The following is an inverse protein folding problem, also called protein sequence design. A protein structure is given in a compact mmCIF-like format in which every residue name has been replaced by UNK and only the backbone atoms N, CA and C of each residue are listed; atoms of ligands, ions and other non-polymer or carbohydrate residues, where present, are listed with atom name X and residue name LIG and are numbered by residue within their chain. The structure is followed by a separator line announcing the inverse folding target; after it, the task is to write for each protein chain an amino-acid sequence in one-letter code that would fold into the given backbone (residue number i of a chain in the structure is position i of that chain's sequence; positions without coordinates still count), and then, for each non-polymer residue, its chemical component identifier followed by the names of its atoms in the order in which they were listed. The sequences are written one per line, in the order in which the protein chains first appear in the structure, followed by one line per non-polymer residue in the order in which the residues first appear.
data_IF_362548082702
#
_entry.id   IF_362548082702
#
_cell.length_a   1.000
_cell.length_b   1.000
_cell.length_c   1.000
_cell.angle_alpha   90.00
_cell.angle_beta   90.00
_cell.angle_gamma   90.00
#
_symmetry.space_group_name_H-M   'P 1'
#
loop_
_entity.id
_entity.type
_entity.pdbx_description
1 polymer ?
#
# COMPACT_ATOMS: atom_id res chain seq x y z
N UNK A 1 2.97 1.08 5.04
CA UNK A 1 2.39 1.73 3.59
C UNK A 1 2.35 1.07 2.72
N UNK A 2 4.00 0.85 2.00
CA UNK A 2 3.80 -0.33 0.96
C UNK A 2 3.93 -1.97 1.35
N UNK A 3 4.09 -2.71 2.41
CA UNK A 3 3.28 -3.75 2.94
C UNK A 3 1.71 -3.57 2.74
N UNK A 4 1.00 -3.23 2.82
CA UNK A 4 -0.12 -3.56 2.59
C UNK A 4 -0.97 -3.07 1.31
N UNK A 5 -0.09 -2.71 0.55
CA UNK A 5 -0.03 -2.32 -0.71
C UNK A 5 0.00 -3.54 -1.38
N UNK A 6 1.01 -4.40 -1.13
CA UNK A 6 1.51 -5.83 -1.19
C UNK A 6 0.42 -6.85 -1.19
N UNK A 7 0.03 -6.23 0.24
CA UNK A 7 -1.26 -7.52 0.75
C UNK A 7 -2.46 -7.28 -0.36
N UNK A 8 -2.56 -6.35 -0.33
CA UNK A 8 -3.82 -6.20 -1.56
C UNK A 8 -3.67 -6.51 -2.71
N UNK A 9 -2.36 -6.20 -3.53
CA UNK A 9 -2.04 -6.95 -4.74
C UNK A 9 -2.42 -8.61 -4.30
N UNK A 10 -1.35 -9.26 -3.27
CA UNK A 10 -1.81 -10.54 -3.68
C UNK A 10 -3.29 -11.29 -3.26
N UNK A 11 -3.81 -10.29 -2.69
CA UNK A 11 -5.66 -10.25 -1.98
C UNK A 11 -6.33 -10.13 -3.65
N UNK A 12 -5.82 -9.32 -4.21
CA UNK A 12 -6.66 -8.99 -5.65
C UNK A 12 -6.14 -10.30 -6.85
N UNK A 13 -4.77 -10.94 -7.26
CA UNK A 13 -4.43 -11.93 -7.40
C UNK A 13 -5.36 -12.98 -6.92
N UNK A 14 -5.18 -13.98 -6.16
CA UNK A 14 -6.55 -14.59 -5.48
C UNK A 14 -7.86 -14.49 -5.98
N UNK A 15 -8.42 -13.60 -5.32
CA UNK A 15 -9.54 -13.46 -6.07
C UNK A 15 -9.65 -13.10 -7.10
N UNK A 16 -8.97 -13.58 -8.19
CA UNK A 16 -8.81 -12.78 -10.01
C UNK A 16 -10.33 -11.08 -9.71
N UNK A 17 -9.64 -10.83 -8.85
CA UNK A 17 -10.13 -9.41 -8.19
C UNK A 17 -9.57 -8.50 -9.37
N UNK A 18 -10.26 -7.19 -9.86
CA UNK A 18 -9.41 -5.97 -10.38
C UNK A 18 -9.06 -5.04 -9.15
N UNK A 19 -8.12 -4.27 -9.08
CA UNK A 19 -7.78 -3.34 -7.82
C UNK A 19 -7.53 -1.85 -8.71
N UNK A 20 -8.18 -1.05 -7.72
CA UNK A 20 -7.81 0.29 -8.90
C UNK A 20 -6.85 0.72 -7.82
N UNK A 21 -5.90 1.95 -8.49
CA UNK A 21 -4.96 2.24 -7.95
C UNK A 21 -5.33 2.85 -6.29
N UNK A 22 -4.38 2.61 -5.42
CA UNK A 22 -4.77 2.69 -4.45
C UNK A 22 -4.59 4.29 -3.63
N UNK A 23 -5.83 4.93 -3.22
CA UNK A 23 -5.59 5.86 -2.05
C UNK A 23 -4.98 5.80 -1.18
N UNK A 24 -3.87 6.73 -0.81
CA UNK A 24 -3.51 7.13 0.31
C UNK A 24 -3.72 7.70 1.89
N UNK A 25 -3.90 7.50 3.08
CA UNK A 25 -4.79 7.56 3.78
C UNK A 25 -4.42 9.26 4.55
N UNK A 26 -4.64 10.06 4.12
CA UNK A 26 -4.22 11.43 4.10
C UNK A 26 -4.57 11.85 5.71
N UNK A 27 -5.38 11.85 6.48
CA UNK A 27 -5.81 11.54 7.81
C UNK A 27 -4.39 10.81 8.96
N UNK A 28 -3.59 10.53 8.20
CA UNK A 28 -2.18 10.48 9.33
C UNK A 28 -1.69 11.18 9.74
N UNK A 29 -0.99 10.91 10.93
CA UNK A 29 -0.03 11.89 12.13
C UNK A 29 0.72 12.79 10.81
N UNK A 30 0.97 12.33 9.78
CA UNK A 30 2.24 13.25 9.00
C UNK A 30 1.48 14.12 7.84
N UNK A 31 0.09 14.73 8.27
CA UNK A 31 -0.79 15.11 7.62
C UNK A 31 -0.42 15.48 5.67
N UNK A 32 -0.04 14.40 5.21
CA UNK A 32 0.84 14.55 3.93
C UNK A 32 -0.32 14.87 2.93
N UNK A 33 -0.44 15.69 1.74
CA UNK A 33 -1.64 15.56 1.36
C UNK A 33 -1.36 14.93 0.03
N UNK A 34 0.10 14.15 -0.22
CA UNK A 34 0.44 13.50 -1.44
C UNK A 34 -0.69 12.26 -1.85
N UNK A 35 -1.19 11.81 -3.39
CA UNK A 35 -1.59 11.33 -3.51
C UNK A 35 -0.64 10.26 -3.94
N UNK A 36 -1.20 9.26 -4.17
CA UNK A 36 -0.40 7.52 -4.88
C UNK A 36 0.47 8.02 -6.10
N UNK A 37 0.11 8.89 -7.15
CA UNK A 37 0.77 9.35 -7.93
C UNK A 37 2.51 10.57 -7.77
N UNK A 38 1.94 10.84 -6.47
CA UNK A 38 3.06 12.01 -6.52
C UNK A 38 3.84 11.40 -5.51
N UNK A 39 3.96 10.34 -4.94
CA UNK A 39 5.38 8.86 -4.85
C UNK A 39 5.60 8.33 -5.63
N UNK A 40 4.62 7.44 -5.73
CA UNK A 40 4.94 6.38 -6.59
C UNK A 40 4.55 6.18 -8.48
N UNK A 41 5.42 5.64 -9.62
CA UNK A 41 5.11 5.74 -10.64
C UNK A 41 3.59 4.83 -10.96
N UNK A 42 2.91 5.57 -11.36
CA UNK A 42 1.49 4.61 -11.58
C UNK A 42 1.45 3.83 -13.10
N UNK A 43 2.28 3.68 -14.18
CA UNK A 43 2.32 3.65 -15.31
C UNK A 43 3.43 2.15 -14.96
N UNK A 44 4.17 2.52 -14.77
CA UNK A 44 5.33 1.14 -13.88
C UNK A 44 4.86 0.30 -13.48
N UNK A 45 3.92 1.39 -12.14
CA UNK A 45 3.26 0.28 -11.25
C UNK A 45 2.14 -0.89 -12.06
N UNK A 46 1.39 -0.42 -12.74
CA UNK A 46 0.41 -1.17 -13.47
C UNK A 46 0.79 -1.98 -14.53
N UNK A 47 1.88 -1.45 -15.49
CA UNK A 47 2.65 -2.06 -15.76
C UNK A 47 3.52 -3.29 -15.84
N UNK A 48 4.01 -3.30 -14.69
CA UNK A 48 4.53 -4.17 -13.66
C UNK A 48 4.15 -5.81 -13.35
N UNK A 49 2.70 -5.01 -12.95
CA UNK A 49 1.76 -6.12 -12.16
C UNK A 49 0.70 -7.24 -13.34
N UNK A 50 0.76 -6.36 -15.02
CA UNK A 50 0.28 -6.15 -15.42
C UNK A 50 -0.72 -8.37 -15.71
N UNK A 51 0.33 -8.82 -15.47
CA UNK A 51 0.00 -10.34 -16.16
C UNK A 51 -0.13 -11.34 -14.22
N UNK A 52 -0.50 -10.27 -13.39
CA UNK A 52 -0.79 -10.82 -12.04
C UNK A 52 -2.13 -10.42 -11.95
N UNK A 53 -2.67 -8.87 -12.21
CA UNK A 53 -3.24 -7.84 -11.77
C UNK A 53 -3.91 -7.64 -12.69
N UNK A 54 -5.39 -7.38 -12.88
CA UNK A 54 -5.56 -6.08 -13.58
C UNK A 54 -6.17 -4.47 -12.88
N UNK A 55 -5.34 -3.82 -13.05
CA UNK A 55 -5.04 -2.11 -12.26
C UNK A 55 -5.48 -1.52 -13.28
N UNK A 56 -6.91 -0.38 -12.67
CA UNK A 56 -7.09 0.58 -13.52
C UNK A 56 -6.72 1.71 -12.57
N UNK A 57 -6.33 3.00 -12.99
CA UNK A 57 -5.66 4.21 -12.37
C UNK A 57 -7.11 4.94 -11.96
N UNK A 58 -8.71 5.03 -12.20
CA UNK A 58 -9.98 5.12 -12.02
C UNK A 58 -11.13 4.05 -11.93
N UNK A 59 -12.32 4.35 -11.32
CA UNK A 59 -13.17 3.56 -11.80
C UNK A 59 -13.99 3.95 -12.82
N UNK A 60 -14.34 2.80 -13.30
CA UNK A 60 -14.91 2.94 -14.85
C UNK A 60 -16.00 4.31 -14.23
N UNK A 61 -16.88 4.86 -15.27
CA UNK A 61 -17.36 5.99 -15.34
C UNK A 61 -19.35 5.66 -14.49
N UNK A 62 -19.79 4.62 -14.88
CA UNK A 62 -20.77 4.25 -14.60
C UNK A 62 -20.79 3.88 -12.94
N UNK A 63 -19.85 3.15 -12.28
CA UNK A 63 -19.06 3.10 -11.31
C UNK A 63 -18.67 4.15 -10.10
N UNK A 64 -18.20 4.85 -11.08
CA UNK A 64 -17.33 6.20 -10.38
C UNK A 64 -18.62 7.03 -9.72
N UNK A 65 -19.74 7.38 -10.57
CA UNK A 65 -20.96 8.01 -10.03
C UNK A 65 -21.53 7.64 -9.41
N UNK A 66 -21.64 5.70 -9.00
CA UNK A 66 -22.39 5.57 -7.97
C UNK A 66 -21.79 5.91 -6.65
N UNK A 67 -20.43 5.84 -6.88
CA UNK A 67 -19.61 5.84 -5.52
C UNK A 67 -19.75 7.27 -5.14
N UNK A 68 -19.66 8.69 -5.79
CA UNK A 68 -19.41 9.81 -6.02
C UNK A 68 -21.19 10.02 -5.13
N UNK A 69 -22.20 9.45 -5.63
CA UNK A 69 -23.49 9.60 -4.94
C UNK A 69 -23.73 9.03 -3.18
N UNK A 70 -22.47 8.06 -2.99
CA UNK A 70 -22.41 7.44 -1.94
C UNK A 70 -22.81 6.29 -1.78
N UNK A 71 -23.02 5.25 -2.63
CA UNK A 71 -23.42 3.66 -2.83
C UNK A 71 -21.68 2.90 -2.80
N UNK A 72 -21.36 3.37 -2.00
CA UNK A 72 -20.35 2.43 -2.15
C UNK A 72 -19.85 1.52 -0.40
N UNK A 73 -19.74 0.35 -0.51
CA UNK A 73 -19.61 -0.44 0.58
C UNK A 73 -17.85 -0.45 1.47
N UNK A 74 -17.78 0.17 2.20
CA UNK A 74 -16.86 0.38 2.67
C UNK A 74 -16.78 -0.27 4.21
N UNK A 75 -15.42 -1.11 4.11
CA UNK A 75 -15.28 -2.15 5.48
C UNK A 75 -13.22 -1.99 5.67
N UNK A 76 -12.91 -2.33 6.80
CA UNK A 76 -11.43 -2.41 7.16
C UNK A 76 -11.94 -4.67 7.14
N UNK A 77 -10.93 -5.00 6.31
CA UNK A 77 -10.27 -6.37 6.50
C UNK A 77 -9.63 -7.07 7.95
N UNK A 78 -10.22 -8.09 8.34
CA UNK A 78 -9.48 -8.16 9.75
C UNK A 78 -8.02 -8.58 9.56
N UNK A 79 -7.63 -7.96 10.57
CA UNK A 79 -6.12 -8.33 10.82
C UNK A 79 -5.91 -9.80 10.74
N UNK A 80 -4.60 -10.18 9.82
CA UNK A 80 -3.57 -11.16 9.70
C UNK A 80 -4.91 -12.34 9.12
N UNK A 81 -5.63 -12.34 8.30
CA UNK A 81 -6.70 -13.49 8.23
C UNK A 81 -6.04 -13.84 7.02
N UNK A 82 -6.31 -15.13 6.87
CA UNK A 82 -5.98 -16.12 5.85
C UNK A 82 -6.87 -15.64 4.51
N UNK A 83 -6.28 -16.40 3.43
CA UNK A 83 -6.73 -16.04 2.24
C UNK A 83 -8.42 -16.44 1.99
N UNK A 84 -8.50 -17.85 2.91
CA UNK A 84 -9.74 -18.66 3.01
C UNK A 84 -11.26 -17.09 3.18
N UNK A 85 -10.19 -16.19 4.14
CA UNK A 85 -11.79 -15.24 4.40
C UNK A 85 -11.97 -14.20 3.36
N UNK A 86 -10.91 -13.97 2.61
CA UNK A 86 -10.84 -13.07 1.57
C UNK A 86 -12.21 -13.87 0.49
N UNK A 87 -12.00 -15.10 0.13
CA UNK A 87 -12.56 -15.70 -0.75
C UNK A 87 -14.37 -15.95 -0.09
N UNK A 88 -14.35 -16.05 1.16
CA UNK A 88 -15.32 -16.50 1.98
C UNK A 88 -16.42 -15.23 2.26
N UNK A 89 -15.77 -14.11 2.75
CA UNK A 89 -16.17 -12.87 2.96
C UNK A 89 -16.02 -12.07 1.58
N UNK A 90 -14.59 -11.35 1.94
CA UNK A 90 -14.74 -10.32 0.39
C UNK A 90 -14.94 -10.76 -1.02
N UNK A 91 -14.86 -11.41 -1.12
CA UNK A 91 -15.82 -11.93 -2.50
C UNK A 91 -16.95 -11.88 -3.34
N UNK A 92 -17.60 -12.54 -2.04
CA UNK A 92 -19.26 -12.38 -1.86
C UNK A 92 -19.52 -10.78 -1.88
N UNK A 93 -18.86 -10.42 -0.71
CA UNK A 93 -18.96 -8.83 -1.00
C UNK A 93 -18.83 -7.62 -2.15
N UNK A 94 -17.90 -7.90 -2.91
CA UNK A 94 -17.32 -7.75 -4.24
C UNK A 94 -18.30 -8.06 -5.05
N UNK A 95 -18.71 -9.29 -5.24
CA UNK A 95 -20.29 -9.75 -6.34
C UNK A 95 -21.45 -8.73 -5.81
N UNK A 96 -21.76 -8.85 -4.43
CA UNK A 96 -22.88 -8.26 -4.27
C UNK A 96 -23.02 -6.48 -4.52
N UNK A 97 -21.84 -5.81 -4.37
CA UNK A 97 -21.47 -4.34 -4.01
C UNK A 97 -20.98 -3.86 -5.40
N UNK A 98 -20.36 -4.83 -6.28
CA UNK A 98 -19.33 -4.24 -7.49
C UNK A 98 -18.64 -4.21 -7.21
N UNK A 99 -18.06 -3.01 -6.22
CA UNK A 99 -16.64 -2.26 -5.40
C UNK A 99 -17.37 -2.22 -4.13
N UNK A 100 -15.68 -2.57 -3.40
CA UNK A 100 -15.58 -2.69 -1.88
C UNK A 100 -14.50 -1.59 -1.87
N UNK A 101 -14.69 -0.58 -0.99
CA UNK A 101 -13.12 -0.01 -0.35
C UNK A 101 -12.82 -0.40 0.89
N UNK A 102 -11.94 -1.55 1.02
CA UNK A 102 -11.15 -1.89 2.27
C UNK A 102 -10.11 -0.52 2.81
N UNK A 103 -10.29 -0.38 3.92
CA UNK A 103 -9.93 1.22 4.62
C UNK A 103 -9.27 0.16 5.45
N UNK A 104 -7.68 0.83 6.15
CA UNK A 104 -6.92 0.24 7.17
C UNK A 104 -6.11 -1.15 6.47
N UNK A 105 -5.59 -1.11 5.74
CA UNK A 105 -4.92 -2.16 5.32
C UNK A 105 -4.02 -2.78 5.24
N UNK A 106 -3.17 -2.38 6.68
CA UNK A 106 -2.22 -2.78 7.29
C UNK A 106 -1.87 -3.94 7.81
N UNK A 107 -1.19 -4.93 7.84
CA UNK A 107 -1.00 -6.18 8.11
C UNK A 107 -2.72 -7.23 8.17
N UNK A 108 -3.43 -6.78 7.08
CA UNK A 108 -4.45 -7.91 6.30
C UNK A 108 -4.09 -9.15 6.17
N UNK A 109 -3.29 -9.85 5.54
CA UNK A 109 -3.35 -11.05 5.15
C UNK A 109 -2.07 -11.38 6.11
N UNK A 110 -1.97 -13.21 6.81
CA UNK A 110 -1.68 -13.69 6.96
C UNK A 110 0.33 -13.68 6.47
N UNK A 111 1.23 -13.80 7.10
CA UNK A 111 2.83 -13.73 6.66
C UNK A 111 2.72 -15.54 6.42
N UNK A 112 2.26 -16.02 7.52
CA UNK A 112 2.58 -17.45 7.41
C UNK A 112 1.83 -18.41 6.68
N UNK A 113 2.02 -19.65 6.29
CA UNK A 113 1.18 -20.71 5.40
C UNK A 113 0.68 -20.24 3.87
N UNK A 114 1.48 -19.02 3.75
CA UNK A 114 0.95 -18.66 2.25
C UNK A 114 2.10 -19.46 0.82
N UNK A 115 1.45 -19.28 -0.33
CA UNK A 115 1.59 -20.39 -1.36
C UNK A 115 3.07 -19.13 -1.41
N UNK A 116 4.43 -19.71 -1.73
CA UNK A 116 5.81 -19.43 -2.54
C UNK A 116 5.41 -18.22 -3.48
N UNK A 117 4.23 -18.22 -4.18
CA UNK A 117 4.42 -17.40 -5.66
C UNK A 117 3.74 -16.32 -5.15
N UNK A 118 2.71 -16.63 -4.14
CA UNK A 118 2.02 -15.73 -3.38
C UNK A 118 3.26 -14.28 -2.75
N UNK A 119 3.75 -15.19 -2.18
CA UNK A 119 4.83 -14.02 -1.52
C UNK A 119 6.52 -13.64 -2.50
N UNK A 120 6.48 -14.54 -3.76
CA UNK A 120 7.12 -13.72 -4.12
C UNK A 120 6.27 -12.25 -4.92
N UNK A 121 5.58 -12.68 -5.31
CA UNK A 121 4.40 -11.34 -5.80
C UNK A 121 4.96 -9.92 -4.96
N UNK A 122 4.59 -10.68 -3.62
CA UNK A 122 4.42 -9.41 -2.61
C UNK A 122 5.92 -9.01 -2.30
N UNK A 123 6.73 -9.55 -2.73
CA UNK A 123 8.40 -9.61 -2.98
C UNK A 123 8.51 -8.33 -3.96
N UNK A 124 7.87 -8.55 -5.25
CA UNK A 124 8.23 -7.77 -6.43
C UNK A 124 7.35 -6.92 -6.29
N UNK A 125 5.89 -6.81 -5.38
CA UNK A 125 5.43 -5.56 -5.59
C UNK A 125 6.33 -4.40 -5.08
N UNK A 126 6.47 -4.84 -3.79
CA UNK A 126 7.64 -4.05 -2.30
C UNK A 126 9.19 -3.42 -3.33
N UNK A 127 9.47 -4.38 -4.01
CA UNK A 127 10.92 -3.96 -4.55
C UNK A 127 11.30 -3.69 -5.98
N UNK A 128 9.96 -4.11 -7.03
CA UNK A 128 9.93 -3.56 -8.16
C UNK A 128 9.10 -2.65 -8.02
N UNK A 129 7.77 -3.26 -8.27
CA UNK A 129 6.49 -2.13 -8.74
C UNK A 129 6.17 -1.09 -8.39
N UNK A 130 6.54 -0.98 -6.75
CA UNK A 130 6.48 0.16 -5.86
C UNK A 130 7.69 1.19 -6.72
N UNK A 131 7.90 1.47 -7.92
CA UNK A 131 8.74 2.58 -7.96
C UNK A 131 8.56 4.37 -7.56
N UNK A 132 9.44 4.90 -7.04
CA UNK A 132 8.89 6.26 -6.72
C UNK A 132 9.04 6.48 -7.81
N UNK A 133 8.41 7.75 -8.03
CA UNK A 133 8.54 9.14 -9.51
C UNK A 133 9.68 8.98 -9.97
N UNK A 134 9.94 9.36 -11.25
CA UNK A 134 11.09 10.00 -11.21
C UNK A 134 11.97 11.15 -10.94
N UNK A 135 10.96 12.14 -10.47
CA UNK A 135 11.52 13.41 -9.60
C UNK A 135 12.09 12.61 -8.31
N UNK A 136 11.46 12.20 -7.81
CA UNK A 136 12.23 11.73 -6.39
C UNK A 136 13.28 10.72 -6.06
N UNK A 137 13.59 10.05 -7.42
CA UNK A 137 14.47 8.72 -7.92
C UNK A 137 15.52 9.66 -8.14
N UNK A 138 15.44 10.72 -8.79
CA UNK A 138 16.60 11.64 -9.62
C UNK A 138 16.84 11.82 -7.97
N UNK A 139 16.42 12.78 -7.38
CA UNK A 139 16.62 13.84 -6.27
C UNK A 139 17.54 13.08 -4.98
N UNK A 140 17.43 11.38 -5.02
CA UNK A 140 17.93 10.79 -4.09
C UNK A 140 19.11 10.32 -4.86
N UNK A 141 19.31 9.96 -6.45
CA UNK A 141 20.63 9.61 -6.66
C UNK A 141 21.51 10.88 -7.12
N UNK A 142 20.99 12.07 -6.84
CA UNK A 142 21.55 13.08 -6.66
C UNK A 142 21.93 13.61 -5.42
N UNK A 143 21.46 12.98 -3.99
CA UNK A 143 22.22 13.26 -2.83
C UNK A 143 22.88 12.82 -2.99
N UNK A 144 23.25 11.07 -2.99
CA UNK A 144 24.11 9.95 -2.83
C UNK A 144 25.26 10.34 -3.72
N UNK A 145 24.76 10.78 -5.01
CA UNK A 145 26.19 11.47 -5.72
C UNK A 145 26.86 12.65 -5.25
N UNK A 146 25.88 13.74 -4.93
CA UNK A 146 27.22 14.82 -3.66
C UNK A 146 27.77 14.06 -2.68
N UNK A 147 27.13 12.53 -1.68
CA UNK A 147 27.70 12.51 -0.60
C UNK A 147 28.82 11.50 -0.77
N UNK A 148 28.75 10.66 -2.02
CA UNK A 148 30.19 9.92 -2.50
C UNK A 148 31.25 10.82 -2.60
N UNK A 149 31.16 11.88 -3.68
CA UNK A 149 32.32 13.20 -3.86
C UNK A 149 32.62 13.41 -2.41
N UNK A 150 32.28 13.48 -1.88
CA UNK A 150 33.23 13.62 -0.02
C UNK A 150 33.40 12.65 0.61
N UNK A 151 33.19 11.32 0.33
CA UNK A 151 33.77 10.34 0.45
C UNK A 151 33.22 9.22 1.20
N UNK A 152 33.10 8.52 1.85
CA UNK A 152 32.42 7.24 2.02
C UNK A 152 31.33 7.72 3.35
N UNK A 153 30.36 7.42 3.53
CA UNK A 153 29.20 7.98 4.24
C UNK A 153 28.72 7.15 4.94
N UNK A 154 27.81 7.07 6.20
CA UNK A 154 27.16 5.86 6.68
C UNK A 154 25.41 6.81 6.44
N UNK A 155 24.40 5.45 6.43
CA UNK A 155 23.22 6.24 6.42
C UNK A 155 22.35 5.71 7.70
N UNK A 156 22.16 6.48 8.76
CA UNK A 156 21.46 5.68 9.42
C UNK A 156 19.51 6.44 9.33
N UNK A 157 18.98 5.59 9.57
CA UNK A 157 17.45 5.85 9.07
C UNK A 157 17.05 5.36 11.02
N UNK A 158 16.41 6.33 11.70
CA UNK A 158 16.39 6.70 13.00
C UNK A 158 14.80 7.34 13.30
N UNK A 159 13.99 5.99 13.23
CA UNK A 159 12.29 6.49 13.39
C UNK A 159 12.26 7.24 14.97
N UNK A 160 11.76 8.37 14.65
CA UNK A 160 11.59 9.06 16.27
C UNK A 160 10.32 9.63 15.93
N UNK A 161 9.33 8.94 16.06
CA UNK A 161 7.78 9.02 16.03
C UNK A 161 6.93 8.79 17.93
N UNK A 162 5.97 9.48 17.99
CA UNK A 162 5.45 9.49 19.52
C UNK A 162 4.91 7.53 19.47
N UNK A 163 5.08 7.29 18.26
CA UNK A 163 4.33 5.65 18.65
C UNK A 163 5.32 5.31 19.11
N UNK A 164 6.53 5.13 18.21
CA UNK A 164 7.98 4.51 18.34
C UNK A 164 8.34 4.92 20.04
N UNK A 165 8.38 5.88 20.53
CA UNK A 165 8.52 6.36 21.89
C UNK A 165 8.10 5.61 22.44
N UNK A 166 6.52 6.02 22.43
CA UNK A 166 5.62 5.11 23.75
C UNK A 166 6.19 3.99 23.83
N UNK A 167 6.53 3.00 23.17
CA UNK A 167 7.27 1.72 22.67
C UNK A 167 8.42 1.89 23.53
N UNK A 168 9.27 2.52 24.00
CA UNK A 168 10.19 2.42 24.51
C UNK A 168 10.31 2.65 26.41
N UNK A 169 8.83 2.67 26.61
CA UNK A 169 8.03 3.14 28.09
C UNK A 169 9.06 4.61 28.65
N UNK A 170 9.53 5.40 27.29
CA UNK A 170 10.83 6.25 28.45
C UNK A 170 9.74 7.32 28.23
N UNK A 171 8.62 7.97 29.44
CA UNK A 171 8.09 9.11 30.02
C UNK A 171 8.60 10.51 29.68
N UNK A 172 9.96 10.70 29.16
CA UNK A 172 10.45 12.10 28.74
C UNK A 172 10.18 12.90 29.32
N UNK A 173 9.63 12.88 30.64
CA UNK A 173 9.10 13.79 31.84
C UNK A 173 7.67 14.42 30.84
N UNK A 174 6.83 13.48 30.70
CA UNK A 174 5.60 14.01 29.99
C UNK A 174 4.87 13.21 31.28
N UNK A 175 4.70 13.92 32.64
CA UNK A 175 3.78 13.06 33.45
C UNK A 175 3.06 15.11 33.23
N UNK A 176 1.95 14.86 33.10
CA UNK A 176 0.76 16.07 33.41
C UNK A 176 -0.80 15.03 32.44
#
# INVERSE_FOLDING_TARGET
MRAAICDMIAISRCLTAMLIVPELYKTSFWNDPSEFQDIFDVDHFITSLRDDVRILKELPPRVKRRVELGMIFKMPPISWSDITYYHNKILLLIQKYRVVHLNKTDARLANNDQPIDIQRLRCRVNFSALKFTPQIEELGRKIVKILRQKGPFIVLNIRYEMDMLAFSECTQGCNT
#
